data_IF_420813043598
#
_entry.id   IF_420813043598
#
_cell.length_a   1.000
_cell.length_b   1.000
_cell.length_c   1.000
_cell.angle_alpha   90.00
_cell.angle_beta   90.00
_cell.angle_gamma   90.00
#
_symmetry.space_group_name_H-M   'P 1'
#
loop_
_entity.id
_entity.type
_entity.pdbx_description
1 polymer ?
#
# COMPACT_ATOMS: atom_id res chain seq x y z
N UNK A 1 22.07 29.44 -11.55
CA UNK A 1 20.92 28.02 -11.43
C UNK A 1 22.26 27.09 -11.93
N UNK A 2 22.69 26.30 -10.94
CA UNK A 2 23.63 24.89 -11.02
C UNK A 2 22.91 23.95 -11.97
N UNK A 3 23.70 23.75 -13.11
CA UNK A 3 23.49 22.91 -14.26
C UNK A 3 22.53 22.06 -13.93
N UNK A 4 22.15 21.25 -12.88
CA UNK A 4 21.72 20.19 -12.82
C UNK A 4 20.10 20.47 -12.18
N UNK A 5 19.55 21.86 -11.95
CA UNK A 5 18.60 22.43 -11.72
C UNK A 5 17.51 22.23 -12.84
N UNK A 6 17.34 21.96 -14.29
CA UNK A 6 17.09 21.66 -15.24
C UNK A 6 16.66 20.10 -15.19
N UNK A 7 17.27 19.33 -14.40
CA UNK A 7 16.71 17.70 -14.50
C UNK A 7 15.39 18.07 -13.35
N UNK A 8 15.67 19.04 -12.25
CA UNK A 8 14.45 19.04 -11.27
C UNK A 8 13.14 19.45 -11.59
N UNK A 9 13.74 20.69 -12.70
CA UNK A 9 11.98 20.90 -13.37
C UNK A 9 11.91 20.37 -14.85
N UNK A 10 12.58 19.59 -15.02
CA UNK A 10 12.64 19.11 -16.56
C UNK A 10 11.20 18.95 -17.20
N UNK A 11 10.06 18.00 -15.75
CA UNK A 11 8.45 18.26 -16.01
C UNK A 11 7.59 19.36 -16.36
N UNK A 12 8.29 20.38 -16.04
CA UNK A 12 7.92 21.67 -16.17
C UNK A 12 8.20 22.55 -17.31
N UNK A 13 9.05 22.23 -18.14
CA UNK A 13 9.72 22.83 -19.43
C UNK A 13 9.79 22.07 -20.84
N UNK A 14 9.71 22.40 -21.82
CA UNK A 14 9.45 21.74 -23.27
C UNK A 14 10.98 20.48 -22.90
N UNK A 15 10.66 19.38 -23.81
CA UNK A 15 11.19 18.20 -23.83
C UNK A 15 11.84 17.80 -25.06
N UNK A 16 12.91 18.18 -25.68
CA UNK A 16 13.58 17.64 -26.71
C UNK A 16 13.51 16.06 -26.78
N UNK A 17 13.29 15.39 -27.56
CA UNK A 17 13.05 14.06 -27.76
C UNK A 17 14.72 13.30 -28.60
N UNK A 18 15.12 14.13 -28.93
CA UNK A 18 17.02 13.53 -29.69
C UNK A 18 17.31 14.72 -29.49
N UNK A 19 18.69 14.38 -29.28
CA UNK A 19 20.08 15.45 -29.61
C UNK A 19 20.05 16.47 -30.58
N UNK A 20 19.42 15.96 -31.65
CA UNK A 20 19.22 17.27 -32.79
C UNK A 20 18.34 18.02 -32.73
N UNK A 21 17.25 17.60 -31.84
CA UNK A 21 16.07 18.77 -31.40
C UNK A 21 16.36 19.53 -29.88
N UNK A 22 17.47 19.03 -29.16
CA UNK A 22 18.06 19.62 -28.05
C UNK A 22 19.11 20.65 -28.52
N UNK A 23 19.90 20.47 -29.41
CA UNK A 23 20.85 21.59 -29.91
C UNK A 23 19.81 22.72 -30.89
N UNK A 24 19.05 22.58 -31.15
CA UNK A 24 17.75 23.30 -31.76
C UNK A 24 17.45 23.89 -30.79
N UNK A 25 17.02 23.54 -29.72
CA UNK A 25 15.95 24.43 -28.45
C UNK A 25 17.51 24.84 -27.73
N UNK A 26 18.43 24.18 -27.55
CA UNK A 26 19.40 25.22 -27.36
C UNK A 26 19.65 26.72 -27.96
N UNK A 27 19.59 26.45 -29.43
CA UNK A 27 20.35 27.63 -29.98
C UNK A 27 19.10 28.68 -30.01
N UNK A 28 17.77 27.87 -29.93
CA UNK A 28 16.08 29.24 -29.30
C UNK A 28 16.53 29.62 -27.84
N UNK A 29 17.33 29.03 -27.20
CA UNK A 29 17.43 29.08 -25.37
C UNK A 29 15.97 29.03 -25.25
N UNK A 30 15.53 27.55 -25.63
CA UNK A 30 14.03 27.34 -24.77
C UNK A 30 14.67 25.70 -23.90
N UNK A 31 15.86 25.53 -23.88
CA UNK A 31 16.32 24.51 -22.88
C UNK A 31 18.02 24.90 -22.55
N UNK A 32 18.33 24.50 -21.56
CA UNK A 32 19.66 24.62 -21.01
C UNK A 32 20.82 23.47 -22.05
N UNK A 33 22.48 23.57 -21.35
CA UNK A 33 23.35 23.32 -22.66
C UNK A 33 23.16 21.45 -21.66
N UNK A 34 22.73 21.19 -20.25
CA UNK A 34 22.28 20.02 -19.64
C UNK A 34 21.45 18.98 -20.67
N UNK A 35 20.50 19.91 -21.52
CA UNK A 35 19.49 19.22 -21.99
C UNK A 35 20.11 18.68 -23.34
N UNK A 36 21.00 18.88 -23.92
CA UNK A 36 21.30 18.41 -25.23
C UNK A 36 23.00 17.69 -24.78
N UNK A 37 23.59 18.00 -23.48
CA UNK A 37 24.47 16.96 -23.02
C UNK A 37 23.83 15.73 -22.73
N UNK A 38 22.79 15.97 -22.48
CA UNK A 38 22.22 14.86 -21.36
C UNK A 38 21.71 13.43 -22.61
N UNK A 39 20.97 14.22 -23.78
CA UNK A 39 20.72 13.61 -25.17
C UNK A 39 21.86 13.14 -25.79
N UNK A 40 22.90 13.77 -26.01
CA UNK A 40 24.35 13.45 -26.76
C UNK A 40 25.15 13.00 -26.13
N UNK A 41 25.06 12.53 -25.12
CA UNK A 41 26.04 11.83 -24.82
C UNK A 41 25.61 10.06 -24.53
N UNK A 42 24.27 9.91 -23.92
CA UNK A 42 23.01 8.94 -22.96
C UNK A 42 23.73 8.56 -22.29
N UNK A 43 24.08 9.58 -21.43
CA UNK A 43 24.05 9.65 -19.91
C UNK A 43 23.10 10.10 -19.38
N UNK A 44 22.31 8.79 -18.21
CA UNK A 44 21.00 8.89 -17.76
C UNK A 44 21.27 9.85 -16.39
N UNK A 45 20.93 10.85 -16.07
CA UNK A 45 21.03 11.60 -15.04
C UNK A 45 21.12 10.78 -13.68
N UNK A 46 21.90 10.52 -12.70
CA UNK A 46 21.85 10.08 -11.65
C UNK A 46 20.72 10.74 -10.57
N UNK A 47 19.55 11.27 -10.89
CA UNK A 47 18.25 11.60 -10.30
C UNK A 47 17.95 10.27 -10.87
N UNK A 48 17.57 10.02 -11.86
CA UNK A 48 16.64 8.21 -12.70
C UNK A 48 17.05 7.60 -11.51
N UNK A 49 16.41 7.39 -10.11
CA UNK A 49 16.69 5.79 -9.06
C UNK A 49 16.44 4.84 -10.48
N UNK A 50 17.99 4.01 -10.23
CA UNK A 50 18.31 3.00 -11.77
C UNK A 50 17.01 1.84 -10.51
N UNK A 51 15.84 1.09 -10.91
CA UNK A 51 15.40 0.13 -9.87
C UNK A 51 16.08 -0.94 -10.87
N UNK A 52 16.69 -1.48 -10.39
CA UNK A 52 17.63 -3.26 -10.49
C UNK A 52 16.56 -4.01 -10.72
N UNK A 53 16.03 -4.10 -11.74
CA UNK A 53 14.99 -5.39 -12.68
C UNK A 53 15.85 -6.70 -11.89
N UNK A 54 16.71 -6.84 -11.84
CA UNK A 54 17.17 -8.25 -11.67
C UNK A 54 16.70 -8.77 -10.50
N UNK A 55 17.05 -7.87 -9.10
CA UNK A 55 16.92 -7.56 -7.82
C UNK A 55 15.08 -7.48 -7.67
N UNK A 56 14.43 -7.09 -8.51
CA UNK A 56 12.76 -7.04 -8.48
C UNK A 56 12.57 -8.59 -9.03
N UNK A 57 13.05 -9.25 -9.89
CA UNK A 57 12.70 -10.80 -10.05
C UNK A 57 12.94 -11.68 -9.46
N UNK A 58 14.18 -11.16 -8.82
CA UNK A 58 14.80 -11.66 -7.40
C UNK A 58 13.89 -12.22 -6.52
N UNK A 59 13.51 -10.93 -6.34
CA UNK A 59 12.68 -10.80 -4.81
C UNK A 59 11.44 -11.66 -5.54
N UNK A 60 10.83 -11.08 -6.45
CA UNK A 60 9.82 -11.94 -6.94
C UNK A 60 9.96 -13.43 -7.24
N UNK A 61 11.00 -14.52 -7.31
CA UNK A 61 11.08 -15.45 -7.12
C UNK A 61 10.50 -16.43 -6.24
N UNK A 62 10.44 -15.48 -4.76
CA UNK A 62 9.53 -15.71 -3.58
C UNK A 62 8.41 -16.23 -3.50
N UNK A 63 7.98 -17.57 -3.00
CA UNK A 63 6.29 -17.61 -3.22
C UNK A 63 5.75 -17.16 -1.91
N UNK A 64 6.59 -17.05 -0.91
CA UNK A 64 6.30 -16.53 0.27
C UNK A 64 6.57 -15.15 0.49
N UNK A 65 6.54 -14.17 -0.09
CA UNK A 65 6.49 -12.42 -0.19
C UNK A 65 5.37 -11.82 1.08
N UNK A 66 5.70 -11.31 2.00
CA UNK A 66 4.54 -10.43 2.78
C UNK A 66 3.78 -9.19 1.63
N UNK A 67 3.21 -8.70 2.74
CA UNK A 67 2.16 -7.80 2.39
C UNK A 67 3.43 -6.45 2.12
N UNK A 68 3.79 -5.97 3.05
CA UNK A 68 4.56 -4.71 3.22
C UNK A 68 5.52 -4.76 1.72
N UNK A 69 6.25 -6.20 1.52
CA UNK A 69 7.37 -6.04 0.43
C UNK A 69 6.29 -5.93 -1.01
N UNK A 70 5.22 -6.79 -0.74
CA UNK A 70 4.47 -6.72 -2.23
C UNK A 70 3.85 -5.50 -2.55
N UNK A 71 3.37 -4.81 -1.54
CA UNK A 71 2.71 -3.47 -1.67
C UNK A 71 3.92 -2.48 -2.48
N UNK A 72 5.41 -2.41 -1.64
CA UNK A 72 6.67 -1.57 -1.64
C UNK A 72 6.49 -1.79 -3.47
N UNK A 73 7.03 -3.32 -3.77
CA UNK A 73 7.53 -4.20 -5.40
C UNK A 73 6.14 -2.97 -6.11
N UNK A 74 5.13 -3.43 -5.74
CA UNK A 74 3.86 -2.71 -6.48
C UNK A 74 3.92 -1.63 -6.82
N UNK A 75 4.22 -0.83 -5.82
CA UNK A 75 4.15 0.77 -6.22
C UNK A 75 5.69 1.28 -6.66
N UNK A 76 6.76 0.21 -6.80
CA UNK A 76 7.89 0.32 -8.25
C UNK A 76 7.41 0.07 -9.48
N UNK A 77 6.79 -0.81 -9.52
CA UNK A 77 6.28 -1.78 -10.55
C UNK A 77 4.98 -0.58 -11.51
N UNK A 78 4.00 0.04 -10.66
CA UNK A 78 3.36 1.04 -11.40
C UNK A 78 4.01 1.83 -11.54
N UNK A 79 5.20 2.87 -10.98
CA UNK A 79 5.99 3.42 -12.10
C UNK A 79 6.59 3.25 -12.86
N UNK A 80 7.24 1.74 -13.44
CA UNK A 80 7.95 1.48 -14.29
C UNK A 80 6.78 0.68 -15.38
N UNK A 81 5.67 0.72 -15.08
CA UNK A 81 4.45 0.70 -16.26
C UNK A 81 4.14 1.44 -17.16
N UNK A 82 4.81 3.15 -16.97
CA UNK A 82 4.97 3.80 -17.33
C UNK A 82 6.23 4.45 -18.13
N UNK A 83 6.98 3.80 -18.20
CA UNK A 83 8.48 3.88 -18.48
C UNK A 83 8.04 3.57 -20.19
N UNK A 84 9.22 4.45 -21.00
CA UNK A 84 9.19 4.79 -22.19
C UNK A 84 9.98 3.31 -23.16
N UNK A 85 10.87 2.94 -22.42
CA UNK A 85 11.27 1.59 -22.76
C UNK A 85 10.36 0.83 -22.73
N UNK A 86 10.02 0.12 -23.84
CA UNK A 86 8.45 -0.89 -23.65
C UNK A 86 8.90 -2.79 -23.13
N UNK A 87 10.39 -2.67 -23.26
CA UNK A 87 10.76 -4.13 -21.90
C UNK A 87 10.56 -4.25 -20.76
N UNK A 88 10.86 -2.63 -19.74
CA UNK A 88 10.87 -2.47 -18.95
C UNK A 88 9.09 -1.82 -18.47
N UNK A 89 8.55 -1.47 -19.57
CA UNK A 89 6.76 -1.31 -18.80
C UNK A 89 6.18 -2.42 -19.18
N UNK A 90 6.90 -3.50 -19.73
CA UNK A 90 6.53 -4.82 -20.24
C UNK A 90 6.95 -5.83 -18.66
N UNK A 91 7.94 -6.05 -18.51
CA UNK A 91 8.84 -6.45 -17.55
C UNK A 91 7.80 -5.80 -16.29
N UNK A 92 7.23 -4.84 -15.68
CA UNK A 92 6.55 -4.35 -14.83
C UNK A 92 4.77 -4.70 -15.10
N UNK A 93 4.51 -4.90 -15.86
CA UNK A 93 3.22 -5.25 -15.85
C UNK A 93 2.93 -6.91 -15.83
N UNK A 94 3.63 -7.51 -16.28
CA UNK A 94 3.48 -9.18 -16.31
C UNK A 94 4.21 -9.04 -14.47
N UNK A 95 5.25 -8.59 -14.18
CA UNK A 95 5.39 -8.66 -12.58
C UNK A 95 4.37 -8.48 -11.80
N UNK A 96 3.62 -7.07 -12.13
CA UNK A 96 2.18 -7.22 -11.47
C UNK A 96 1.38 -8.31 -11.18
N UNK A 97 1.15 -8.59 -12.70
CA UNK A 97 -0.12 -9.92 -13.28
C UNK A 97 0.63 -11.26 -11.76
N UNK A 98 2.07 -11.20 -12.07
CA UNK A 98 2.18 -12.43 -11.54
C UNK A 98 1.95 -12.41 -9.69
N UNK A 99 2.09 -11.13 -9.59
CA UNK A 99 1.58 -10.81 -7.78
C UNK A 99 -0.19 -11.31 -7.49
N UNK A 100 -0.45 -11.05 -8.66
CA UNK A 100 -2.34 -10.89 -8.85
C UNK A 100 -2.36 -12.16 -8.63
N UNK A 101 -2.09 -13.00 -9.62
CA UNK A 101 -1.83 -14.40 -9.93
C UNK A 101 -1.72 -15.44 -8.84
N UNK A 102 -0.75 -15.00 -8.05
CA UNK A 102 -0.98 -15.41 -6.69
C UNK A 102 -1.81 -15.41 -5.74
N UNK A 103 -1.88 -14.45 -5.35
CA UNK A 103 -3.49 -14.13 -4.51
C UNK A 103 -4.43 -14.66 -5.07
N UNK A 104 -4.66 -14.83 -6.46
CA UNK A 104 -6.00 -15.19 -7.09
C UNK A 104 -5.96 -16.49 -6.59
N UNK A 105 -4.87 -17.57 -6.79
CA UNK A 105 -4.37 -19.14 -6.58
C UNK A 105 -4.99 -19.27 -5.51
N UNK A 106 -4.51 -18.56 -4.25
CA UNK A 106 -4.86 -18.93 -2.72
C UNK A 106 -6.11 -18.77 -2.66
N UNK A 107 -7.08 -17.55 -2.97
CA UNK A 107 -8.41 -17.01 -3.09
C UNK A 107 -9.20 -18.22 -3.28
N UNK A 108 -8.94 -18.78 -4.68
CA UNK A 108 -10.16 -19.83 -5.47
C UNK A 108 -9.71 -21.01 -4.36
N UNK A 109 -8.21 -21.78 -4.10
CA UNK A 109 -8.21 -22.81 -3.00
C UNK A 109 -8.89 -22.45 -1.94
N UNK A 110 -8.97 -21.09 -0.90
CA UNK A 110 -9.66 -20.84 0.12
C UNK A 110 -11.04 -21.11 -0.45
N UNK A 111 -11.97 -20.51 -1.03
CA UNK A 111 -13.17 -20.73 -1.58
C UNK A 111 -13.52 -22.41 -1.77
N UNK A 112 -12.56 -23.35 -2.60
CA UNK A 112 -12.52 -24.33 -2.76
C UNK A 112 -13.31 -25.39 -1.56
N UNK A 113 -11.83 -25.22 -0.77
CA UNK A 113 -11.67 -25.79 0.85
C UNK A 113 -12.89 -25.38 2.06
N UNK A 114 -13.35 -24.35 1.53
CA UNK A 114 -14.67 -23.44 2.29
C UNK A 114 -15.79 -24.67 1.48
N UNK A 115 -15.98 -24.60 0.57
CA UNK A 115 -17.00 -25.05 -0.12
C UNK A 115 -17.16 -27.00 0.24
N UNK A 116 -16.31 -27.31 0.04
CA UNK A 116 -15.86 -28.95 0.48
C UNK A 116 -16.28 -29.22 2.11
N UNK A 117 -15.90 -28.27 3.17
CA UNK A 117 -15.48 -28.36 4.51
C UNK A 117 -16.44 -27.56 4.95
N UNK A 118 -17.15 -26.70 4.74
CA UNK A 118 -17.88 -25.56 5.19
C UNK A 118 -17.29 -25.23 6.86
N UNK A 119 -15.90 -25.12 7.09
CA UNK A 119 -15.03 -24.39 8.17
C UNK A 119 -14.84 -22.58 7.57
N UNK A 120 -15.54 -22.36 8.53
CA UNK A 120 -15.42 -20.80 8.64
C UNK A 120 -13.98 -20.00 8.58
N UNK A 121 -13.13 -20.95 9.57
CA UNK A 121 -11.51 -20.60 9.08
C UNK A 121 -11.20 -20.24 7.93
N UNK A 122 -11.59 -21.09 6.94
CA UNK A 122 -11.39 -20.23 5.70
C UNK A 122 -12.06 -19.35 5.40
N UNK A 123 -13.24 -18.81 5.58
CA UNK A 123 -13.65 -17.42 5.71
C UNK A 123 -12.88 -16.61 5.84
N UNK A 124 -12.76 -16.54 7.25
CA UNK A 124 -11.66 -15.52 7.97
C UNK A 124 -10.39 -15.04 7.21
N UNK A 125 -9.61 -16.35 6.66
CA UNK A 125 -8.73 -16.04 6.31
C UNK A 125 -8.15 -15.63 4.64
N UNK A 126 -10.02 -15.97 4.08
CA UNK A 126 -10.41 -15.27 2.49
C UNK A 126 -10.57 -14.00 2.77
N UNK A 127 -11.63 -13.49 4.21
CA UNK A 127 -11.18 -12.07 4.69
C UNK A 127 -10.08 -11.62 4.32
N UNK A 128 -9.09 -11.42 4.82
CA UNK A 128 -7.64 -11.29 4.99
C UNK A 128 -6.87 -11.19 3.53
N UNK A 129 -7.19 -12.42 2.73
CA UNK A 129 -6.52 -12.20 1.17
C UNK A 129 -7.23 -11.02 0.54
N UNK A 130 -8.37 -10.44 0.64
CA UNK A 130 -9.08 -9.51 0.32
C UNK A 130 -8.54 -8.61 1.03
N UNK A 131 -8.73 -8.20 1.95
CA UNK A 131 -8.07 -7.18 2.33
C UNK A 131 -6.49 -6.74 2.51
N UNK A 132 -5.86 -7.65 2.24
CA UNK A 132 -4.50 -7.63 1.58
C UNK A 132 -4.42 -6.98 0.01
N UNK A 133 -5.10 -7.66 -0.98
CA UNK A 133 -5.56 -7.35 -2.07
C UNK A 133 -5.68 -5.73 -2.14
N UNK A 134 -6.88 -5.18 -1.61
CA UNK A 134 -7.06 -3.79 -1.22
C UNK A 134 -6.11 -2.81 -0.99
N UNK A 135 -5.13 -3.47 -0.42
CA UNK A 135 -3.57 -2.89 0.13
C UNK A 135 -2.89 -2.39 -0.86
N UNK A 136 -2.91 -3.61 -2.05
CA UNK A 136 -2.24 -3.35 -3.37
C UNK A 136 -2.29 -2.72 -4.26
N UNK A 137 -3.60 -2.40 -4.38
CA UNK A 137 -4.32 -1.63 -5.40
C UNK A 137 -4.84 -0.44 -4.74
N UNK A 138 -5.34 0.75 -5.63
CA UNK A 138 -6.20 1.85 -5.57
C UNK A 138 -6.89 2.09 -5.92
N UNK A 139 -8.09 3.08 -5.15
CA UNK A 139 -9.38 3.03 -6.10
C UNK A 139 -10.42 2.44 -6.05
N UNK A 140 -11.16 1.93 -7.03
CA UNK A 140 -12.60 1.26 -7.29
C UNK A 140 -12.37 -0.07 -7.11
N UNK A 141 -10.96 -0.58 -7.17
CA UNK A 141 -10.49 -1.84 -7.31
C UNK A 141 -10.45 -2.41 -5.71
N UNK A 142 -9.88 -1.47 -5.25
CA UNK A 142 -9.36 -1.41 -3.30
C UNK A 142 -10.59 -1.83 -2.80
N UNK A 143 -11.66 -0.97 -3.06
CA UNK A 143 -12.61 -0.75 -2.58
C UNK A 143 -13.74 -1.90 -2.70
N UNK A 144 -13.79 -2.69 -4.32
CA UNK A 144 -14.16 -3.74 -4.43
C UNK A 144 -13.60 -5.08 -3.48
N UNK A 145 -12.09 -5.01 -3.62
CA UNK A 145 -12.10 -6.22 -2.39
C UNK A 145 -12.32 -5.99 -1.08
N UNK A 146 -12.19 -4.64 -0.69
CA UNK A 146 -12.40 -4.07 1.07
C UNK A 146 -13.74 -4.99 1.25
N UNK A 147 -14.97 -4.58 0.00
CA UNK A 147 -16.64 -5.03 0.09
C UNK A 147 -16.91 -6.54 0.29
N UNK A 148 -15.78 -7.59 -0.51
CA UNK A 148 -15.77 -9.08 -0.61
C UNK A 148 -15.49 -9.69 0.90
N UNK A 149 -14.17 -8.44 1.49
CA UNK A 149 -13.28 -8.62 3.08
C UNK A 149 -14.41 -8.90 3.42
N UNK A 150 -14.96 -7.82 3.65
CA UNK A 150 -16.60 -7.22 4.44
C UNK A 150 -17.49 -8.58 4.61
N UNK A 151 -17.85 -9.03 3.08
CA UNK A 151 -18.70 -10.11 3.03
C UNK A 151 -18.84 -11.07 3.63
N UNK A 152 -17.20 -11.44 3.72
CA UNK A 152 -16.70 -12.34 4.29
C UNK A 152 -16.77 -12.63 5.50
N UNK A 153 -16.23 -11.60 6.50
CA UNK A 153 -16.73 -11.12 7.46
C UNK A 153 -18.01 -11.07 8.45
N UNK A 154 -18.80 -10.81 7.24
CA UNK A 154 -20.40 -10.38 8.12
C UNK A 154 -21.08 -11.96 7.52
N UNK A 155 -20.84 -12.83 7.10
CA UNK A 155 -20.84 -14.22 6.81
C UNK A 155 -20.60 -14.81 8.29
N UNK A 156 -19.73 -14.96 8.66
CA UNK A 156 -19.16 -14.89 9.86
C UNK A 156 -19.60 -15.25 10.99
N UNK A 157 -20.16 -13.51 11.49
CA UNK A 157 -21.04 -13.14 12.41
C UNK A 157 -22.14 -13.72 12.50
N UNK A 158 -22.85 -13.46 10.84
CA UNK A 158 -23.83 -14.35 11.18
C UNK A 158 -24.68 -16.05 11.18
N UNK A 159 -23.37 -16.70 11.30
CA UNK A 159 -22.91 -18.03 11.68
C UNK A 159 -22.67 -17.99 13.08
N UNK A 160 -21.55 -17.48 13.53
CA UNK A 160 -21.15 -17.83 14.75
C UNK A 160 -20.50 -16.15 15.48
N UNK A 161 -20.19 -16.33 16.63
CA UNK A 161 -19.24 -15.23 17.22
C UNK A 161 -18.26 -15.62 16.68
N UNK A 162 -17.59 -14.02 16.14
CA UNK A 162 -16.67 -13.36 15.35
C UNK A 162 -15.38 -14.01 16.53
N UNK A 163 -14.30 -14.19 15.70
CA UNK A 163 -13.02 -13.96 16.66
C UNK A 163 -12.53 -12.57 17.21
N UNK A 164 -11.23 -12.56 17.93
CA UNK A 164 -10.53 -11.03 17.72
C UNK A 164 -10.38 -10.85 16.70
N UNK A 165 -9.34 -11.71 16.29
CA UNK A 165 -8.79 -11.22 14.86
C UNK A 165 -9.98 -10.76 13.65
N UNK A 166 -10.89 -11.48 13.96
CA UNK A 166 -11.76 -11.22 12.63
C UNK A 166 -12.48 -10.14 13.00
N UNK A 167 -12.68 -9.39 14.48
CA UNK A 167 -13.35 -8.40 14.72
C UNK A 167 -12.42 -6.75 14.49
N UNK A 168 -10.84 -7.68 14.61
CA UNK A 168 -9.79 -6.06 14.33
C UNK A 168 -9.85 -6.15 12.54
N UNK A 169 -9.89 -6.83 12.01
CA UNK A 169 -10.07 -6.73 10.63
C UNK A 169 -11.55 -6.21 10.02
N UNK A 170 -12.69 -6.73 10.49
CA UNK A 170 -13.96 -5.85 10.26
C UNK A 170 -13.79 -4.23 10.65
N UNK A 171 -12.63 -3.94 11.82
CA UNK A 171 -12.80 -2.39 12.00
C UNK A 171 -11.65 -1.95 10.81
N UNK A 172 -10.82 -2.38 10.34
CA UNK A 172 -9.88 -2.27 9.98
C UNK A 172 -10.10 -1.88 8.15
N UNK A 173 -10.71 -2.92 7.63
CA UNK A 173 -12.07 -2.46 6.59
C UNK A 173 -12.85 -2.02 6.38
N UNK A 174 -13.61 -1.23 7.92
CA UNK A 174 -14.63 -0.52 8.02
C UNK A 174 -13.97 1.03 7.67
N UNK A 175 -12.38 1.03 8.61
CA UNK A 175 -12.00 2.30 8.08
C UNK A 175 -11.68 2.68 6.97
N UNK A 176 -10.90 1.71 6.07
CA UNK A 176 -10.73 1.86 4.96
C UNK A 176 -11.43 1.96 4.06
N UNK A 177 -12.72 1.86 4.11
CA UNK A 177 -13.99 2.14 3.24
C UNK A 177 -14.28 3.20 4.09
N UNK A 178 -13.76 4.15 5.13
CA UNK A 178 -14.56 5.05 5.65
C UNK A 178 -15.94 5.23 6.31
N UNK A 179 -16.09 3.68 6.87
CA UNK A 179 -17.24 4.14 7.66
C UNK A 179 -17.02 4.56 8.85
N UNK A 180 -16.70 5.20 9.14
CA UNK A 180 -16.24 5.62 10.79
C UNK A 180 -17.35 5.98 11.62
N UNK A 181 -18.16 5.83 11.30
CA UNK A 181 -19.43 5.38 12.33
C UNK A 181 -19.87 4.32 12.85
N UNK A 182 -19.65 3.50 11.56
CA UNK A 182 -20.20 1.87 11.85
C UNK A 182 -18.66 1.31 12.66
N UNK A 183 -17.59 1.40 12.35
CA UNK A 183 -16.66 0.76 13.09
C UNK A 183 -16.42 1.71 14.78
N UNK A 184 -16.95 2.61 14.85
CA UNK A 184 -17.12 3.01 16.24
C UNK A 184 -17.79 2.67 16.60
N UNK A 185 -19.82 2.13 16.15
CA UNK A 185 -20.43 1.09 17.05
C UNK A 185 -20.03 -0.21 17.23
N UNK A 186 -19.32 -0.89 16.27
CA UNK A 186 -19.00 -2.60 16.62
C UNK A 186 -17.78 -1.92 17.95
N UNK A 187 -16.72 -1.10 17.57
CA UNK A 187 -15.90 -0.97 18.75
C UNK A 187 -16.37 -0.66 19.77
N UNK A 188 -17.96 0.48 19.87
CA UNK A 188 -18.31 0.30 21.25
C UNK A 188 -18.50 -0.88 22.12
N UNK A 189 -19.11 -2.26 21.14
CA UNK A 189 -19.72 -3.50 21.46
C UNK A 189 -18.96 -4.25 21.88
N UNK A 190 -17.68 -3.58 21.23
CA UNK A 190 -16.74 -4.86 21.62
C UNK A 190 -16.05 -5.04 23.06
N UNK A 191 -16.43 -6.30 23.82
CA UNK A 191 -15.65 -6.28 25.02
C UNK A 191 -14.53 -6.29 25.30
N UNK A 192 -13.41 -6.73 24.00
CA UNK A 192 -12.19 -6.72 24.05
C UNK A 192 -11.44 -5.20 24.21
N UNK A 193 -12.12 -3.82 23.96
CA UNK A 193 -11.87 -2.53 23.60
C UNK A 193 -10.29 -2.11 24.68
N UNK A 194 -10.23 -3.12 25.56
CA UNK A 194 -9.46 -2.09 26.71
C UNK A 194 -7.65 -3.14 26.16
N UNK A 195 -7.56 -4.09 25.31
CA UNK A 195 -6.93 -4.71 24.59
C UNK A 195 -5.70 -3.49 23.74
N UNK A 196 -4.59 -3.72 23.68
CA UNK A 196 -3.88 -2.72 22.97
C UNK A 196 -4.16 -2.77 21.22
N UNK A 197 -4.86 -3.66 20.49
CA UNK A 197 -5.05 -4.28 19.39
C UNK A 197 -6.31 -3.04 18.47
N UNK A 198 -7.25 -3.18 19.71
CA UNK A 198 -8.77 -2.07 19.78
C UNK A 198 -8.12 -0.75 20.39
N UNK A 199 -7.29 -0.66 20.96
CA UNK A 199 -6.87 0.83 21.40
C UNK A 199 -6.28 1.18 20.35
N UNK A 200 -5.38 0.99 19.59
CA UNK A 200 -4.49 1.40 18.30
C UNK A 200 -5.76 1.60 17.24
N UNK A 201 -6.67 0.92 17.09
CA UNK A 201 -7.99 1.07 16.22
C UNK A 201 -8.56 2.26 16.36
N UNK A 202 -8.80 2.12 18.19
CA UNK A 202 -9.51 3.55 18.10
C UNK A 202 -8.43 4.36 18.09
N UNK A 203 -7.27 4.88 18.05
CA UNK A 203 -6.41 5.75 18.21
C UNK A 203 -6.21 6.08 16.32
N UNK A 204 -6.61 5.30 15.55
CA UNK A 204 -6.84 5.16 14.14
C UNK A 204 -7.64 5.98 13.96
N UNK A 205 -8.90 5.67 14.59
CA UNK A 205 -10.87 5.76 14.30
C UNK A 205 -10.56 7.15 14.85
N UNK A 206 -10.23 8.03 15.39
CA UNK A 206 -10.30 9.28 16.10
C UNK A 206 -9.45 10.03 15.31
N UNK A 207 -7.68 9.73 14.99
CA UNK A 207 -7.41 10.53 13.91
C UNK A 207 -7.88 10.41 12.69
N UNK A 208 -8.43 9.67 11.89
CA UNK A 208 -9.12 9.62 10.51
C UNK A 208 -10.40 10.87 10.49
N UNK A 209 -11.34 10.72 11.81
CA UNK A 209 -11.95 11.70 12.24
C UNK A 209 -11.32 13.19 12.74
N UNK A 210 -10.33 13.56 12.26
CA UNK A 210 -9.35 14.35 13.31
C UNK A 210 -9.61 14.72 14.57
N UNK A 211 -10.03 13.92 15.48
CA UNK A 211 -10.36 14.03 16.92
C UNK A 211 -8.93 14.27 17.93
N UNK A 212 -7.79 15.22 17.05
CA UNK A 212 -6.42 14.77 17.65
C UNK A 212 -6.48 14.61 19.25
N UNK A 213 -7.13 15.65 19.95
CA UNK A 213 -7.59 15.31 21.75
C UNK A 213 -7.83 13.77 21.83
N UNK A 214 -8.75 13.16 21.22
CA UNK A 214 -9.21 11.44 21.56
C UNK A 214 -7.78 10.47 21.13
N UNK A 215 -7.30 11.17 20.01
CA UNK A 215 -5.62 10.24 19.71
C UNK A 215 -4.66 10.36 20.77
N UNK A 216 -4.52 11.46 21.16
CA UNK A 216 -3.77 11.96 22.26
C UNK A 216 -3.89 10.80 23.76
N UNK A 217 -5.08 11.12 23.98
CA UNK A 217 -5.71 9.88 24.83
C UNK A 217 -5.60 8.36 24.76
N UNK A 218 -5.83 8.01 23.66
CA UNK A 218 -5.84 6.45 23.33
C UNK A 218 -4.44 6.24 23.63
N UNK A 219 -3.34 6.88 22.76
CA UNK A 219 -2.17 7.02 22.85
C UNK A 219 -0.97 6.79 24.31
N UNK A 220 -2.08 8.03 25.05
CA UNK A 220 -1.65 7.76 26.69
C UNK A 220 -1.99 6.56 27.04
N UNK A 221 -3.43 5.93 27.37
CA UNK A 221 -3.76 4.29 27.93
C UNK A 221 -2.53 3.24 26.73
N UNK A 222 -2.36 3.85 25.40
CA UNK A 222 -1.69 2.48 24.78
C UNK A 222 -0.21 2.21 25.33
N UNK A 223 0.51 3.40 25.70
CA UNK A 223 1.57 3.68 26.46
C UNK A 223 1.56 2.04 28.03
N UNK A 224 0.96 1.87 28.41
CA UNK A 224 0.52 0.93 29.48
C UNK A 224 0.90 -0.48 28.98
N UNK A 225 0.88 -0.35 27.81
CA UNK A 225 1.01 -1.93 26.64
C UNK A 225 1.94 -1.62 26.02
N UNK A 226 3.20 -0.89 26.30
CA UNK A 226 4.77 -0.68 25.78
C UNK A 226 5.36 -2.08 25.20
N UNK A 227 5.53 -2.46 26.10
CA UNK A 227 5.95 -3.97 25.86
C UNK A 227 5.85 -5.02 25.01
N UNK A 228 4.48 -4.77 24.90
CA UNK A 228 3.61 -6.01 24.24
C UNK A 228 3.22 -5.24 22.64
N UNK A 229 4.26 -3.89 22.19
CA UNK A 229 3.89 -3.15 20.48
C UNK A 229 4.86 -3.60 20.60
N UNK A 230 4.98 -3.85 18.70
CA UNK A 230 5.36 -3.41 17.69
C UNK A 230 6.46 -2.44 17.65
N UNK A 231 7.77 -2.24 16.51
CA UNK A 231 8.43 -0.81 16.31
C UNK A 231 7.59 0.09 15.80
N UNK A 232 6.69 -0.37 14.93
CA UNK A 232 5.54 0.71 14.14
C UNK A 232 4.86 1.19 15.31
N UNK A 233 4.38 0.99 16.31
CA UNK A 233 3.22 1.01 17.32
C UNK A 233 3.82 2.10 18.31
N UNK A 234 5.42 1.97 18.62
CA UNK A 234 6.06 2.41 19.49
C UNK A 234 6.38 3.89 18.81
N UNK A 235 7.23 4.03 17.73
CA UNK A 235 7.25 4.89 16.72
C UNK A 235 6.00 6.07 16.82
N UNK A 236 4.85 5.67 16.35
CA UNK A 236 3.41 5.70 17.14
C UNK A 236 3.76 6.91 18.14
N UNK A 237 3.33 6.45 18.88
CA UNK A 237 3.44 6.80 20.68
C UNK A 237 4.67 7.79 20.68
N UNK A 238 5.53 7.41 20.77
CA UNK A 238 6.79 8.85 20.85
C UNK A 238 6.21 9.98 19.67
N UNK A 239 6.04 9.90 18.99
CA UNK A 239 5.12 10.97 17.94
C UNK A 239 4.32 11.91 18.30
N UNK A 240 3.38 10.93 19.43
CA UNK A 240 2.36 11.87 19.83
C UNK A 240 2.46 11.87 21.34
N UNK A 241 3.30 11.45 22.41
CA UNK A 241 3.43 11.60 23.27
C UNK A 241 4.78 12.54 23.61
N UNK A 242 6.01 12.67 22.50
CA UNK A 242 6.55 13.66 22.74
C UNK A 242 8.01 13.12 23.62
N UNK A 243 8.68 12.57 23.11
CA UNK A 243 9.79 11.63 23.81
C UNK A 243 10.86 11.80 22.72
#
# INVERSE_FOLDING_TARGET
>A
MEGLDYFRSFHERYQPKTAMSALRALREGLVEQEAYIHLGVSIKPADDEPVDLDEIDRILSRDDLDLETNILVVKILQKLVKDRDPETALFAAESINLIENRYNRRIEELKSSFKKTGDLSFLSRLANQFYELSRIYSGSISNFYLKEAYSCLARISRIKKITREDKALVLRVLLELKQYDQAASILEKTAERAEHIFIMLEAELEFRRRNFYQVIHQCARLFEFEEALDEEAKNILDYWLGD
#
